data_IF_963869358370
#
_entry.id   IF_963869358370
#
_cell.length_a   1.000
_cell.length_b   1.000
_cell.length_c   1.000
_cell.angle_alpha   90.00
_cell.angle_beta   90.00
_cell.angle_gamma   90.00
#
_symmetry.space_group_name_H-M   'P 1'
#
loop_
_entity.id
_entity.type
_entity.pdbx_description
1 polymer ?
#
# COMPACT_ATOMS: atom_id res chain seq x y z
N UNK A 1 -9.71 24.87 0.62
CA UNK A 1 -9.58 23.69 0.88
C UNK A 1 -10.68 22.86 1.57
N UNK A 2 -11.55 21.91 1.05
CA UNK A 2 -12.70 21.27 1.54
C UNK A 2 -12.72 20.39 2.41
N UNK A 3 -13.30 20.17 3.40
CA UNK A 3 -13.42 19.10 4.48
C UNK A 3 -12.83 17.26 3.72
N UNK A 4 -13.67 17.31 2.66
CA UNK A 4 -12.96 15.85 1.72
C UNK A 4 -11.79 15.96 1.41
N UNK A 5 -11.20 17.13 0.51
CA UNK A 5 -9.83 16.92 0.95
C UNK A 5 -8.87 16.70 1.56
N UNK A 6 -9.28 17.80 2.90
CA UNK A 6 -8.86 17.41 4.24
C UNK A 6 -8.49 15.85 4.66
N UNK A 7 -9.85 15.18 4.71
CA UNK A 7 -10.43 14.08 4.94
C UNK A 7 -9.02 13.03 3.94
N UNK A 8 -8.93 12.88 2.72
CA UNK A 8 -8.44 12.25 2.03
C UNK A 8 -6.77 12.24 1.98
N UNK A 9 -6.83 13.80 2.65
CA UNK A 9 -4.97 13.61 2.42
C UNK A 9 -4.55 13.26 3.95
N UNK A 10 -5.42 13.34 4.56
CA UNK A 10 -5.54 12.62 6.16
C UNK A 10 -5.43 10.98 5.72
N UNK A 11 -6.00 10.52 5.48
CA UNK A 11 -6.31 8.95 4.76
C UNK A 11 -4.69 8.63 4.54
N UNK A 12 -4.49 9.26 3.33
CA UNK A 12 -3.02 8.95 2.15
C UNK A 12 -1.82 9.64 3.26
N UNK A 13 -1.76 10.20 4.59
CA UNK A 13 -1.12 10.43 5.33
C UNK A 13 -0.66 9.21 6.12
N UNK A 14 -1.72 8.67 6.86
CA UNK A 14 -1.79 7.79 7.50
C UNK A 14 -1.73 6.26 6.59
N UNK A 15 -1.69 6.16 5.41
CA UNK A 15 -1.88 5.02 4.59
C UNK A 15 -0.35 4.40 4.09
N UNK A 16 0.10 6.07 3.94
CA UNK A 16 1.67 6.04 3.58
C UNK A 16 3.10 5.97 4.81
N UNK A 17 2.22 6.19 6.17
CA UNK A 17 2.67 5.69 7.32
C UNK A 17 2.91 4.43 7.20
N UNK A 18 1.66 3.50 7.75
CA UNK A 18 1.74 2.62 7.71
C UNK A 18 2.08 1.32 6.61
N UNK A 19 2.07 1.93 5.21
CA UNK A 19 3.10 1.37 4.14
C UNK A 19 4.64 1.50 4.58
N UNK A 20 4.94 2.36 5.07
CA UNK A 20 6.27 2.46 5.00
C UNK A 20 6.94 1.58 6.11
N UNK A 21 5.95 1.90 7.37
CA UNK A 21 6.80 1.71 8.58
C UNK A 21 6.08 -0.18 9.14
N UNK A 22 5.00 -0.15 8.84
CA UNK A 22 4.06 -1.18 9.31
C UNK A 22 3.62 -1.12 10.34
N UNK A 23 3.76 0.33 11.05
CA UNK A 23 3.06 1.00 12.45
C UNK A 23 1.87 0.71 12.12
N UNK A 24 1.21 0.72 13.85
CA UNK A 24 -0.40 0.88 14.15
C UNK A 24 -1.26 0.05 13.13
N UNK A 25 -1.01 -1.03 12.85
CA UNK A 25 -1.73 -1.83 11.84
C UNK A 25 -1.40 -3.33 11.65
N UNK A 26 -2.12 -4.06 11.20
CA UNK A 26 -1.84 -5.15 10.96
C UNK A 26 -1.35 -6.00 9.46
N UNK A 27 -0.34 -6.62 9.27
CA UNK A 27 0.26 -6.76 7.76
C UNK A 27 -0.34 -8.45 7.66
N UNK A 28 -0.62 -8.71 6.80
CA UNK A 28 -1.60 -10.23 6.22
C UNK A 28 -0.71 -10.74 4.52
N UNK A 29 0.17 -11.80 5.13
CA UNK A 29 0.24 -12.38 3.03
C UNK A 29 -0.97 -13.02 2.65
N UNK A 30 -1.47 -13.12 2.09
CA UNK A 30 -1.94 -13.69 0.54
C UNK A 30 -1.19 -14.88 0.79
N UNK A 31 -2.16 -16.37 0.53
CA UNK A 31 -1.93 -17.45 0.71
C UNK A 31 -0.78 -17.40 -0.62
N UNK A 32 -0.93 -16.98 -1.29
CA UNK A 32 0.07 -16.89 -2.90
C UNK A 32 1.16 -16.26 -2.65
N UNK A 33 1.43 -14.96 -1.62
CA UNK A 33 2.90 -14.57 -1.19
C UNK A 33 3.19 -15.35 -0.57
N UNK A 34 2.42 -15.77 0.68
CA UNK A 34 3.00 -16.87 2.19
C UNK A 34 4.11 -18.15 1.28
N UNK A 35 3.60 -18.45 0.54
CA UNK A 35 4.47 -19.83 0.00
C UNK A 35 5.51 -19.42 -1.25
N UNK A 36 5.80 -17.85 -1.49
CA UNK A 36 7.20 -17.87 -2.46
C UNK A 36 8.37 -17.78 -1.44
N UNK A 37 9.44 -18.06 -2.12
CA UNK A 37 10.37 -17.94 -1.24
C UNK A 37 10.98 -17.14 -0.45
N UNK A 38 11.46 -16.95 0.53
CA UNK A 38 12.13 -15.83 1.33
C UNK A 38 12.66 -14.63 0.59
N UNK A 39 13.46 -14.57 -0.15
CA UNK A 39 13.72 -13.64 -0.76
C UNK A 39 12.90 -12.78 -1.99
N UNK A 40 11.97 -13.40 -2.44
CA UNK A 40 10.94 -13.09 -3.41
C UNK A 40 10.32 -12.16 -2.22
N UNK A 41 10.08 -12.46 -1.00
CA UNK A 41 9.20 -12.56 -0.53
C UNK A 41 9.58 -10.84 0.21
N UNK A 42 10.37 -10.67 0.32
CA UNK A 42 11.36 -9.34 0.95
C UNK A 42 11.59 -8.49 -0.16
N UNK A 43 11.50 -9.13 -1.27
CA UNK A 43 11.35 -8.22 -2.46
C UNK A 43 10.26 -7.38 -2.23
N UNK A 44 9.13 -8.67 -2.40
CA UNK A 44 7.53 -8.15 -2.35
C UNK A 44 7.38 -7.01 -1.28
N UNK A 45 7.68 -7.11 -0.18
CA UNK A 45 7.55 -6.25 0.73
C UNK A 45 8.41 -4.92 0.85
N UNK A 46 9.24 -4.75 0.30
CA UNK A 46 10.25 -3.98 0.22
C UNK A 46 9.48 -2.70 -1.31
N UNK A 47 9.54 -3.68 -1.89
CA UNK A 47 8.64 -2.73 -3.26
C UNK A 47 7.69 -2.28 -2.62
N UNK A 48 6.26 -2.55 -1.93
CA UNK A 48 5.19 -2.53 -1.69
C UNK A 48 6.00 -0.85 -0.51
N UNK A 49 7.01 -1.36 0.51
CA UNK A 49 7.00 -0.17 1.45
C UNK A 49 7.46 0.89 0.70
N UNK A 50 8.21 0.83 -0.89
CA UNK A 50 8.81 1.82 -1.11
C UNK A 50 8.01 2.50 -2.14
N UNK A 51 6.75 2.22 -2.57
CA UNK A 51 5.84 2.04 -3.54
C UNK A 51 5.79 3.79 -3.35
N UNK A 52 5.63 4.92 -4.13
CA UNK A 52 5.30 6.41 -4.18
C UNK A 52 4.72 6.30 -5.48
N UNK A 53 4.32 5.81 -6.36
CA UNK A 53 4.35 6.35 -7.96
C UNK A 53 2.84 6.36 -8.06
N UNK A 54 2.12 6.85 -7.05
CA UNK A 54 0.48 7.23 -7.04
C UNK A 54 0.00 8.21 -8.16
N UNK A 55 -0.73 8.21 -9.22
CA UNK A 55 -1.33 8.72 -9.79
C UNK A 55 -2.79 8.97 -9.87
N UNK A 56 -2.96 9.81 -10.94
CA UNK A 56 -4.31 9.89 -10.89
C UNK A 56 -5.45 8.75 -11.71
N UNK A 57 -4.48 8.48 -12.67
CA UNK A 57 -4.96 7.34 -13.72
C UNK A 57 -4.84 5.33 -12.51
N UNK A 58 -4.06 5.45 -11.40
CA UNK A 58 -4.20 4.46 -10.73
C UNK A 58 -4.44 4.83 -9.01
N UNK A 59 -4.67 5.86 -8.40
CA UNK A 59 -5.18 6.34 -7.05
C UNK A 59 -6.20 7.31 -7.59
N UNK A 60 -7.32 7.29 -8.28
CA UNK A 60 -8.38 8.67 -8.02
C UNK A 60 -8.70 9.33 -7.23
N UNK A 61 -8.88 8.35 -5.72
CA UNK A 61 -9.25 9.13 -4.76
C UNK A 61 -8.05 9.67 -3.93
N UNK A 62 -6.92 9.52 -4.45
CA UNK A 62 -5.77 9.87 -3.94
C UNK A 62 -5.71 9.74 -2.11
N UNK A 63 -5.89 8.72 -2.32
CA UNK A 63 -5.92 8.09 -0.27
C UNK A 63 -4.52 7.16 -0.45
N UNK A 64 -4.24 6.98 -1.47
CA UNK A 64 -2.72 5.84 -1.66
C UNK A 64 -2.83 4.41 -0.77
N UNK A 65 -4.39 3.48 -0.84
CA UNK A 65 -5.10 2.81 -0.08
C UNK A 65 -4.63 1.48 -0.99
N UNK A 66 -4.13 1.42 -2.49
CA UNK A 66 -4.05 0.19 -2.95
C UNK A 66 -2.92 0.59 -4.18
N UNK A 67 -2.32 -0.53 -4.50
CA UNK A 67 -1.54 -0.43 -5.98
C UNK A 67 -1.49 -1.80 -6.55
N UNK A 68 -1.02 -1.48 -8.01
CA UNK A 68 -0.18 -3.19 -8.25
C UNK A 68 1.33 -2.27 -8.91
N UNK A 69 2.13 -3.77 -8.61
CA UNK A 69 3.11 -3.29 -9.03
C UNK A 69 3.89 -4.77 -9.27
N UNK A 70 5.11 -4.82 -10.25
CA UNK A 70 5.81 -6.39 -10.49
C UNK A 70 7.14 -6.18 -9.52
N UNK A 71 7.19 -7.55 -9.52
CA UNK A 71 8.69 -8.08 -8.79
C UNK A 71 8.81 -9.82 -9.33
N UNK A 72 9.85 -9.44 -10.16
CA UNK A 72 10.02 -10.40 -10.89
C UNK A 72 9.52 -10.63 -12.17
N UNK A 73 8.92 -11.64 -11.98
CA UNK A 73 7.57 -12.40 -13.03
C UNK A 73 6.10 -12.43 -12.57
N UNK A 74 6.11 -11.53 -11.39
CA UNK A 74 4.95 -11.37 -10.59
C UNK A 74 3.96 -10.07 -10.31
N UNK A 75 2.92 -10.24 -10.71
CA UNK A 75 1.75 -9.23 -10.94
C UNK A 75 1.58 -9.26 -9.09
N UNK A 76 1.94 -8.36 -8.25
CA UNK A 76 1.26 -8.19 -7.16
C UNK A 76 0.28 -6.58 -6.71
N UNK A 77 -0.58 -7.11 -6.04
CA UNK A 77 -1.36 -6.16 -5.67
C UNK A 77 -1.83 -6.32 -4.11
N UNK A 78 -1.48 -4.60 -3.35
CA UNK A 78 -1.66 -5.03 -2.46
C UNK A 78 -2.88 -3.98 -1.90
N UNK A 79 -3.42 -3.42 -0.81
CA UNK A 79 -4.75 -3.00 -0.04
C UNK A 79 -4.78 -2.29 1.18
N UNK A 80 -4.93 -1.23 1.69
CA UNK A 80 -4.90 -0.76 3.01
C UNK A 80 -5.63 -0.47 3.29
N UNK A 81 -6.64 -1.42 4.67
CA UNK A 81 -7.93 -0.78 5.11
C UNK A 81 -7.54 0.12 6.27
N UNK A 82 -7.79 1.20 6.17
CA UNK A 82 -7.72 2.39 7.43
C UNK A 82 -8.92 2.74 8.15
N UNK A 83 -8.91 3.13 9.62
CA UNK A 83 -10.45 3.35 9.83
C UNK A 83 -10.51 4.76 10.48
N UNK A 84 -10.80 5.42 9.80
CA UNK A 84 -10.71 6.80 10.49
C UNK A 84 -11.98 7.19 11.21
N UNK A 85 -12.45 7.46 12.55
CA UNK A 85 -13.32 7.79 13.36
C UNK A 85 -13.98 9.20 13.32
#
# INVERSE_FOLDING_TARGET
MTLETTRRATIARLNDHFRATGENGWIFLSRGIAILPIATKDEVIRAVRLFGDFTPDNDPHGEHDCAMLMVESYHIMWKIDVTVF
#
